data_IF_225879945549
#
_entry.id   IF_225879945549
#
_cell.length_a   1.000
_cell.length_b   1.000
_cell.length_c   1.000
_cell.angle_alpha   90.00
_cell.angle_beta   90.00
_cell.angle_gamma   90.00
#
_symmetry.space_group_name_H-M   'P 1'
#
loop_
_entity.id
_entity.type
_entity.pdbx_description
1 polymer ?
#
# COMPACT_ATOMS: atom_id res chain seq x y z
N UNK A 1 0.89 -5.74 -10.83
CA UNK A 1 -0.23 -4.69 -9.83
C UNK A 1 0.48 -5.15 -8.38
N UNK A 2 0.80 -4.30 -7.05
CA UNK A 2 1.24 -4.56 -6.14
C UNK A 2 0.59 -3.47 -4.83
N UNK A 3 0.56 -3.89 -4.26
CA UNK A 3 -0.31 -3.24 -2.81
C UNK A 3 0.47 -3.15 -2.05
N UNK A 4 0.54 -1.76 -1.53
CA UNK A 4 1.60 -0.68 -0.06
C UNK A 4 0.53 -0.33 0.98
N UNK A 5 0.76 -0.63 2.18
CA UNK A 5 -0.17 0.25 3.01
C UNK A 5 0.27 1.59 2.73
N UNK A 6 -0.39 2.68 2.36
CA UNK A 6 -0.30 4.36 2.40
C UNK A 6 0.50 4.85 3.39
N UNK A 7 0.56 4.11 4.46
CA UNK A 7 1.12 5.21 5.63
C UNK A 7 2.93 4.69 5.80
N UNK A 8 3.02 3.85 4.65
CA UNK A 8 4.31 2.92 4.46
C UNK A 8 4.77 3.83 3.81
N UNK A 9 5.43 4.99 3.64
CA UNK A 9 6.19 6.24 3.01
C UNK A 9 7.55 5.58 2.00
N UNK A 10 8.34 5.41 3.02
CA UNK A 10 9.87 4.52 3.18
C UNK A 10 9.63 3.61 1.77
N UNK A 11 8.34 2.66 2.62
CA UNK A 11 8.85 1.29 1.57
C UNK A 11 8.30 1.40 0.42
N UNK A 12 6.98 2.54 0.30
CA UNK A 12 6.51 3.25 -0.95
C UNK A 12 7.37 3.53 -2.49
N UNK A 13 8.72 4.91 -1.43
CA UNK A 13 9.44 5.71 -2.09
C UNK A 13 10.70 4.61 -2.74
N UNK A 14 11.06 3.27 -1.82
CA UNK A 14 11.90 2.12 -1.94
C UNK A 14 11.49 1.44 -2.98
N UNK A 15 10.22 1.16 -3.35
CA UNK A 15 9.52 0.38 -4.74
C UNK A 15 10.06 1.58 -6.01
N UNK A 16 9.63 2.85 -5.82
CA UNK A 16 9.83 4.08 -6.97
C UNK A 16 11.09 3.70 -7.51
N UNK A 17 12.37 4.02 -6.41
CA UNK A 17 13.78 3.72 -7.01
C UNK A 17 13.93 2.21 -7.45
N UNK A 18 13.03 1.16 -7.45
CA UNK A 18 13.13 -0.11 -8.02
C UNK A 18 12.21 -0.01 -9.42
N UNK A 19 12.08 1.02 -9.60
CA UNK A 19 11.09 0.50 -11.23
C UNK A 19 9.69 0.55 -11.06
N UNK A 20 9.24 0.74 -9.81
CA UNK A 20 7.65 0.63 -9.78
C UNK A 20 6.92 2.21 -9.80
N UNK A 21 6.04 2.18 -10.43
CA UNK A 21 5.23 3.80 -10.34
C UNK A 21 3.76 3.89 -9.50
N UNK A 22 3.51 4.74 -9.24
CA UNK A 22 2.31 4.98 -8.51
C UNK A 22 1.11 5.10 -9.68
N UNK A 23 0.44 4.04 -9.48
CA UNK A 23 -1.24 4.10 -10.51
C UNK A 23 -1.95 5.13 -10.33
N UNK A 24 -2.26 5.77 -9.10
CA UNK A 24 -2.99 7.08 -8.66
C UNK A 24 -4.24 6.05 -8.29
N UNK A 25 -4.52 5.00 -7.94
CA UNK A 25 -5.13 4.30 -6.96
C UNK A 25 -5.21 4.05 -6.06
N UNK A 26 -6.15 4.17 -5.68
CA UNK A 26 -5.90 3.78 -3.47
C UNK A 26 -7.04 3.05 -3.50
N UNK A 27 -7.00 1.64 -2.63
CA UNK A 27 -8.16 0.55 -2.09
C UNK A 27 -8.33 0.32 -0.78
N UNK A 28 -9.60 0.56 -0.05
CA UNK A 28 -9.82 0.00 1.22
C UNK A 28 -8.88 -0.87 1.52
N UNK A 29 -8.54 -0.74 3.18
CA UNK A 29 -7.68 -1.91 3.93
C UNK A 29 -8.28 -2.69 4.90
N UNK A 30 -9.37 -3.85 3.60
CA UNK A 30 -10.76 -4.66 4.20
C UNK A 30 -10.00 -5.91 5.64
N UNK A 31 -9.19 -5.70 6.09
CA UNK A 31 -8.39 -6.54 7.12
C UNK A 31 -9.17 -5.95 8.68
N UNK A 32 -9.97 -6.25 8.84
CA UNK A 32 -10.36 -6.00 10.38
C UNK A 32 -10.66 -7.71 11.09
N UNK A 33 -9.80 -8.69 10.90
CA UNK A 33 -10.10 -9.58 11.87
C UNK A 33 -9.41 -9.37 13.44
N UNK A 34 -10.01 -9.05 13.75
CA UNK A 34 -9.66 -9.09 15.71
C UNK A 34 -8.24 -9.89 16.24
N UNK A 35 -8.30 -11.10 15.66
CA UNK A 35 -7.16 -11.74 15.93
C UNK A 35 -5.52 -11.25 15.50
N UNK A 36 -5.71 -10.38 14.65
CA UNK A 36 -4.52 -9.54 14.05
C UNK A 36 -4.24 -8.46 14.75
N UNK A 37 -5.45 -7.89 15.49
CA UNK A 37 -5.45 -6.38 15.79
C UNK A 37 -6.44 -5.92 14.88
N UNK A 38 -6.88 -4.87 15.50
CA UNK A 38 -7.87 -3.45 14.45
C UNK A 38 -6.81 -2.40 14.30
N UNK A 39 -6.67 -2.23 13.11
CA UNK A 39 -5.99 -0.81 13.08
C UNK A 39 -6.55 0.04 13.89
N UNK A 40 -5.91 1.28 14.55
CA UNK A 40 -5.89 2.17 15.47
C UNK A 40 -6.45 3.22 14.74
N UNK A 41 -6.12 3.45 13.49
CA UNK A 41 -6.36 4.62 12.24
C UNK A 41 -6.98 3.97 11.11
N UNK A 42 -7.63 4.51 10.39
CA UNK A 42 -8.02 3.84 8.88
C UNK A 42 -6.41 4.03 8.29
N UNK A 43 -6.88 2.73 7.79
CA UNK A 43 -5.60 2.24 6.58
C UNK A 43 -6.20 2.37 5.07
N UNK A 44 -5.12 2.90 4.25
CA UNK A 44 -5.80 2.32 2.77
C UNK A 44 -4.32 1.32 1.94
N UNK A 45 -4.62 1.01 0.91
CA UNK A 45 -3.35 0.62 0.27
C UNK A 45 -3.09 1.71 -1.20
N UNK A 46 -2.27 2.10 -1.47
CA UNK A 46 -1.48 2.39 -3.18
C UNK A 46 -1.30 1.18 -3.63
N UNK A 47 -1.83 1.27 -4.95
CA UNK A 47 -1.43 0.29 -5.97
C UNK A 47 -0.30 1.16 -6.62
N UNK A 48 0.76 0.51 -6.84
CA UNK A 48 1.85 -0.03 -7.32
C UNK A 48 2.01 -0.30 -8.54
N UNK A 49 2.50 -0.45 -9.94
CA UNK A 49 3.06 -0.95 -10.96
C UNK A 49 4.23 -1.15 -11.61
N UNK A 50 4.66 -1.65 -11.50
CA UNK A 50 6.58 -1.84 -12.50
C UNK A 50 6.13 -2.51 -13.95
N UNK A 51 6.44 -1.58 -14.96
CA UNK A 51 6.40 -2.13 -16.16
C UNK A 51 7.65 -2.78 -16.43
N UNK A 52 7.56 -4.39 -17.14
CA UNK A 52 8.29 -4.99 -17.61
C UNK A 52 8.81 -4.98 -18.83
#
# INVERSE_FOLDING_TARGET
FMTVISAREELIAWYIRHGYHATGEKRPFDFDDPRFGLPKVPLEFVVLEKKL
#
